data_IF_723632829349
#
_entry.id   IF_723632829349
#
_cell.length_a   1.000
_cell.length_b   1.000
_cell.length_c   1.000
_cell.angle_alpha   90.00
_cell.angle_beta   90.00
_cell.angle_gamma   90.00
#
_symmetry.space_group_name_H-M   'P 1'
#
loop_
_entity.id
_entity.type
_entity.pdbx_description
1 polymer ?
#
# COMPACT_ATOMS: atom_id res chain seq x y z
N UNK A 1 -38.93 53.02 -24.58
CA UNK A 1 -39.44 51.80 -23.47
C UNK A 1 -38.44 50.85 -23.89
N UNK A 2 -38.88 50.11 -25.39
CA UNK A 2 -38.46 49.28 -26.18
C UNK A 2 -37.02 48.98 -26.02
N UNK A 3 -36.05 49.40 -26.07
CA UNK A 3 -34.60 49.50 -26.13
C UNK A 3 -33.79 49.46 -24.50
N UNK A 4 -34.27 50.10 -23.76
CA UNK A 4 -34.42 49.66 -22.43
C UNK A 4 -34.90 48.08 -21.94
N UNK A 5 -35.89 47.45 -22.54
CA UNK A 5 -36.35 46.06 -22.63
C UNK A 5 -35.01 45.09 -23.13
N UNK A 6 -34.51 45.58 -24.60
CA UNK A 6 -33.79 44.60 -25.44
C UNK A 6 -32.25 44.52 -24.75
N UNK A 7 -31.87 46.05 -24.08
CA UNK A 7 -30.87 45.50 -23.44
C UNK A 7 -30.59 44.56 -21.89
N UNK A 8 -32.15 44.88 -21.01
CA UNK A 8 -32.30 43.84 -19.77
C UNK A 8 -31.79 42.62 -20.41
N UNK A 9 -32.90 42.35 -21.76
CA UNK A 9 -32.51 41.33 -22.19
C UNK A 9 -30.99 40.37 -22.65
N UNK A 10 -30.57 41.16 -23.22
CA UNK A 10 -29.13 41.53 -23.48
C UNK A 10 -28.19 40.80 -22.28
N UNK A 11 -28.39 41.47 -21.15
CA UNK A 11 -27.41 41.41 -19.81
C UNK A 11 -27.99 40.07 -19.37
N UNK A 12 -28.97 39.96 -19.09
CA UNK A 12 -29.85 38.85 -18.82
C UNK A 12 -29.62 37.04 -19.53
N UNK A 13 -29.24 37.43 -20.92
CA UNK A 13 -28.32 36.47 -21.19
C UNK A 13 -27.31 36.14 -21.44
N UNK A 14 -26.43 36.96 -21.33
CA UNK A 14 -24.97 37.04 -21.06
C UNK A 14 -24.60 36.73 -19.40
N UNK A 15 -25.70 36.56 -18.33
CA UNK A 15 -25.57 36.40 -17.16
C UNK A 15 -25.68 34.90 -17.00
N UNK A 16 -27.06 34.62 -17.72
CA UNK A 16 -27.14 33.00 -18.20
C UNK A 16 -26.07 31.96 -18.48
N UNK A 17 -24.94 32.68 -19.56
CA UNK A 17 -24.26 32.04 -20.59
C UNK A 17 -22.74 31.43 -19.43
N UNK A 18 -22.71 31.98 -18.36
CA UNK A 18 -21.94 32.26 -17.39
C UNK A 18 -21.76 31.27 -16.47
N UNK A 19 -22.98 30.86 -16.44
CA UNK A 19 -23.09 29.52 -15.72
C UNK A 19 -22.78 28.11 -15.72
N UNK A 20 -22.53 27.88 -16.96
CA UNK A 20 -22.31 26.71 -17.52
C UNK A 20 -20.52 26.71 -17.80
N UNK A 21 -19.79 27.21 -16.92
CA UNK A 21 -18.83 26.45 -17.00
C UNK A 21 -18.88 25.28 -15.84
N UNK A 22 -19.11 24.17 -16.03
CA UNK A 22 -18.79 22.88 -15.96
C UNK A 22 -17.06 23.21 -14.78
N UNK A 23 -17.48 22.55 -13.72
CA UNK A 23 -16.23 22.28 -13.31
C UNK A 23 -16.17 20.66 -13.24
N UNK A 24 -15.61 20.15 -14.68
CA UNK A 24 -14.82 19.22 -14.48
C UNK A 24 -14.06 18.53 -13.60
N UNK A 25 -14.41 17.18 -13.45
CA UNK A 25 -13.61 16.82 -12.22
C UNK A 25 -12.81 16.48 -12.89
N UNK A 26 -11.10 16.90 -12.16
CA UNK A 26 -9.79 17.15 -12.62
C UNK A 26 -9.82 15.00 -12.93
N UNK A 27 -9.19 14.63 -14.08
CA UNK A 27 -9.26 13.18 -14.53
C UNK A 27 -7.63 12.99 -14.06
N UNK A 28 -7.50 11.28 -14.17
CA UNK A 28 -6.87 10.93 -13.89
C UNK A 28 -4.92 11.51 -14.33
N UNK A 29 -4.15 11.38 -13.25
CA UNK A 29 -2.80 11.35 -13.96
C UNK A 29 -2.68 10.52 -15.23
N UNK A 30 -2.00 10.98 -16.18
CA UNK A 30 -1.76 9.89 -16.90
C UNK A 30 -0.40 9.84 -17.50
N UNK A 31 0.35 10.74 -17.59
CA UNK A 31 1.64 10.88 -16.93
C UNK A 31 2.59 9.74 -16.74
N UNK A 32 3.42 8.92 -17.29
CA UNK A 32 4.78 8.34 -16.87
C UNK A 32 5.47 8.35 -15.47
N UNK A 33 5.85 9.71 -16.14
CA UNK A 33 7.10 10.82 -14.67
C UNK A 33 6.12 10.75 -14.03
N UNK A 34 4.81 10.96 -13.26
CA UNK A 34 4.09 10.74 -12.30
C UNK A 34 4.25 9.89 -11.31
N UNK A 35 5.19 9.90 -10.41
CA UNK A 35 5.58 9.01 -9.55
C UNK A 35 4.59 9.52 -8.07
N UNK A 36 4.77 8.13 -7.17
CA UNK A 36 4.18 8.04 -5.97
C UNK A 36 5.55 8.56 -5.26
N UNK A 37 5.05 8.77 -3.85
CA UNK A 37 6.10 9.15 -2.75
C UNK A 37 6.37 8.24 -1.67
N UNK A 38 6.84 8.18 -0.96
CA UNK A 38 6.68 6.99 0.27
C UNK A 38 7.72 7.23 1.63
N UNK A 39 6.60 7.11 2.73
CA UNK A 39 7.00 7.28 3.95
C UNK A 39 8.78 6.33 4.12
N UNK A 40 8.99 5.61 3.87
CA UNK A 40 9.89 4.55 3.69
C UNK A 40 10.26 4.26 2.55
N UNK A 41 11.48 4.00 2.07
CA UNK A 41 12.17 3.01 0.46
C UNK A 41 12.53 1.12 1.71
N UNK A 42 12.19 1.07 2.27
CA UNK A 42 12.49 -0.08 3.10
C UNK A 42 11.58 -0.39 4.57
N UNK A 43 10.85 -1.64 4.48
CA UNK A 43 10.10 -2.10 5.73
C UNK A 43 10.88 -3.45 6.61
N UNK A 44 11.55 -2.78 7.64
CA UNK A 44 12.40 -4.15 8.05
C UNK A 44 11.40 -4.49 9.36
N UNK A 45 10.98 -5.95 9.67
CA UNK A 45 10.87 -6.41 10.87
C UNK A 45 11.37 -7.12 11.58
N UNK A 46 11.54 -6.97 12.98
CA UNK A 46 12.12 -7.32 13.99
C UNK A 46 12.33 -8.66 13.57
N UNK A 47 13.27 -9.16 14.54
CA UNK A 47 12.89 -10.98 14.57
C UNK A 47 11.65 -11.47 15.09
N UNK A 48 11.60 -12.62 13.98
CA UNK A 48 9.75 -12.89 13.78
C UNK A 48 10.01 -14.44 14.38
N UNK A 49 9.61 -15.18 15.36
CA UNK A 49 9.47 -16.51 15.52
C UNK A 49 8.77 -16.88 14.84
N UNK A 50 8.75 -18.58 14.31
CA UNK A 50 8.53 -19.19 13.34
C UNK A 50 7.39 -19.43 13.64
N UNK A 51 5.96 -19.60 13.05
CA UNK A 51 4.61 -20.09 13.19
C UNK A 51 3.89 -19.25 14.40
N UNK A 52 4.38 -17.91 14.83
CA UNK A 52 4.09 -16.64 15.20
C UNK A 52 3.72 -15.73 14.30
N UNK A 53 2.78 -15.35 13.45
CA UNK A 53 2.67 -14.12 12.71
C UNK A 53 2.94 -12.83 13.71
N UNK A 54 4.00 -12.10 13.00
CA UNK A 54 4.90 -10.86 12.71
C UNK A 54 3.48 -9.85 13.80
N UNK A 55 4.23 -8.66 14.85
CA UNK A 55 3.19 -7.49 14.37
C UNK A 55 3.20 -6.67 12.99
N UNK A 56 1.93 -6.14 12.89
CA UNK A 56 1.63 -5.42 11.69
C UNK A 56 2.63 -4.44 11.42
N UNK A 57 3.13 -4.34 9.97
CA UNK A 57 4.30 -2.83 9.73
C UNK A 57 3.56 -2.22 9.16
N UNK A 58 3.82 -1.17 8.61
CA UNK A 58 3.18 -0.01 7.61
C UNK A 58 3.80 0.97 7.23
N UNK A 59 3.66 1.12 5.92
CA UNK A 59 4.08 2.87 5.32
C UNK A 59 3.03 3.48 4.76
N UNK A 60 3.13 4.60 4.60
CA UNK A 60 2.31 5.15 3.32
C UNK A 60 2.89 5.58 2.16
N UNK A 61 1.55 5.66 1.06
CA UNK A 61 2.29 6.23 -0.39
C UNK A 61 1.41 7.53 -0.40
N UNK A 62 1.76 8.30 -0.93
CA UNK A 62 1.45 9.88 -1.39
C UNK A 62 1.43 9.90 -2.57
N UNK A 63 0.49 10.62 -3.25
CA UNK A 63 -0.02 11.41 -3.95
C UNK A 63 0.44 12.55 -4.19
N UNK A 64 1.24 13.42 -4.28
CA UNK A 64 1.63 14.82 -4.35
C UNK A 64 1.61 15.51 -5.00
N UNK A 65 0.40 15.09 -6.39
CA UNK A 65 -0.07 15.48 -7.12
C UNK A 65 -1.51 16.64 -6.93
N UNK A 66 -1.61 17.18 -7.58
CA UNK A 66 -3.02 18.39 -8.08
C UNK A 66 -4.02 17.78 -8.52
N UNK A 67 -3.61 16.23 -9.02
CA UNK A 67 -4.96 15.31 -9.42
C UNK A 67 -4.77 13.88 -9.17
N UNK A 68 -6.21 13.23 -9.10
CA UNK A 68 -5.72 11.52 -8.33
C UNK A 68 -5.01 11.00 -9.30
N UNK A 69 -4.37 9.89 -8.68
CA UNK A 69 -3.66 9.18 -9.06
C UNK A 69 -4.42 7.73 -9.15
N UNK A 70 -3.91 6.81 -9.71
CA UNK A 70 -4.21 5.35 -10.15
C UNK A 70 -3.20 4.48 -10.46
N UNK A 71 -3.09 3.37 -9.33
CA UNK A 71 -2.46 2.75 -8.68
C UNK A 71 -2.67 1.64 -9.68
N UNK A 72 -2.70 1.10 -10.74
CA UNK A 72 -3.36 0.25 -11.53
C UNK A 72 -3.31 -1.45 -10.98
N UNK A 73 -1.81 -1.72 -10.62
CA UNK A 73 -1.80 -2.83 -9.69
C UNK A 73 -0.80 -2.53 -8.26
N UNK A 74 -1.06 -3.12 -7.19
CA UNK A 74 0.02 -3.20 -5.77
C UNK A 74 0.15 -4.69 -6.17
N UNK A 75 1.41 -5.27 -5.52
CA UNK A 75 1.57 -6.86 -5.48
C UNK A 75 2.95 -7.02 -4.88
N UNK A 76 2.93 -8.03 -3.71
CA UNK A 76 3.97 -8.76 -4.03
C UNK A 76 4.75 -8.99 -4.76
N UNK A 77 6.30 -8.85 -4.91
CA UNK A 77 7.11 -9.83 -6.17
C UNK A 77 7.20 -10.82 -6.08
N UNK A 78 7.21 -11.87 -4.83
CA UNK A 78 7.37 -12.96 -4.89
C UNK A 78 5.68 -13.58 -5.00
N UNK A 79 4.61 -12.91 -5.60
CA UNK A 79 3.05 -13.74 -5.52
C UNK A 79 2.50 -15.11 -4.71
N UNK A 80 2.18 -15.86 -4.70
CA UNK A 80 1.75 -16.89 -3.83
C UNK A 80 3.67 -17.39 -2.90
N UNK A 81 4.21 -17.29 -3.35
CA UNK A 81 5.41 -17.53 -2.76
C UNK A 81 6.03 -16.96 -1.68
N UNK A 82 5.25 -15.76 -1.66
CA UNK A 82 5.37 -14.63 -0.40
C UNK A 82 5.35 -15.40 0.95
N UNK A 83 6.23 -14.46 1.54
CA UNK A 83 5.79 -15.00 3.68
C UNK A 83 4.98 -13.75 3.73
N UNK A 84 4.83 -12.67 3.46
CA UNK A 84 4.08 -11.23 3.76
C UNK A 84 2.73 -11.25 3.30
N UNK A 85 2.06 -10.88 3.75
CA UNK A 85 0.49 -10.20 3.25
C UNK A 85 0.01 -8.92 3.67
N UNK A 86 -0.60 -8.33 2.40
CA UNK A 86 -0.79 -6.87 2.78
C UNK A 86 -2.36 -6.78 3.12
N UNK A 87 -2.59 -5.84 3.64
CA UNK A 87 -3.94 -5.20 3.71
C UNK A 87 -3.89 -3.68 3.25
N UNK A 88 -4.66 -3.17 2.32
CA UNK A 88 -4.87 -1.51 1.83
C UNK A 88 -6.32 -1.34 1.89
N UNK A 89 -6.03 0.05 2.96
CA UNK A 89 -7.76 0.23 3.16
C UNK A 89 -8.84 -1.04 3.71
N UNK A 90 -8.63 -2.49 4.43
CA UNK A 90 -9.43 -3.36 4.61
C UNK A 90 -9.36 -4.03 3.82
N UNK A 91 -8.49 -4.15 2.44
CA UNK A 91 -8.61 -4.93 1.46
C UNK A 91 -7.47 -5.89 1.15
N UNK A 92 -7.35 -7.08 1.70
CA UNK A 92 -6.13 -8.13 2.22
C UNK A 92 -5.79 -8.78 0.64
N UNK A 93 -4.82 -8.87 0.07
CA UNK A 93 -4.97 -9.79 -1.11
C UNK A 93 -3.02 -9.34 -1.22
N UNK A 94 -2.58 -10.33 -1.90
CA UNK A 94 -1.19 -10.46 -2.87
C UNK A 94 -1.04 -9.24 -3.76
N UNK A 95 -2.52 -9.43 -4.70
CA UNK A 95 -2.39 -8.55 -5.32
C UNK A 95 -4.26 -7.26 -5.48
N UNK A 96 -3.41 -6.33 -5.79
CA UNK A 96 -4.80 -5.59 -5.19
C UNK A 96 -4.57 -4.58 -6.80
N UNK A 97 -5.88 -4.55 -7.43
CA UNK A 97 -6.15 -3.44 -8.94
C UNK A 97 -7.21 -2.41 -8.47
N UNK A 98 -6.47 -1.06 -9.62
CA UNK A 98 -7.17 -0.50 -9.01
C UNK A 98 -7.52 0.72 -7.94
N UNK A 99 -6.22 1.01 -7.53
CA UNK A 99 -6.32 1.79 -6.11
C UNK A 99 -6.07 3.25 -6.25
N UNK A 100 -7.20 4.09 -6.36
CA UNK A 100 -7.23 5.46 -6.80
C UNK A 100 -6.93 6.21 -4.88
N UNK A 101 -5.61 7.11 -5.62
CA UNK A 101 -5.31 8.55 -4.31
C UNK A 101 -5.76 9.29 -4.68
N UNK A 102 -6.93 10.24 -4.09
CA UNK A 102 -7.25 11.34 -4.34
C UNK A 102 -5.81 12.70 -4.48
N UNK A 103 -6.14 13.44 -5.11
CA UNK A 103 -5.19 14.49 -5.19
C UNK A 103 -4.50 15.32 -3.63
N UNK A 104 -3.24 15.22 -3.92
CA UNK A 104 -2.40 15.82 -2.39
C UNK A 104 -2.96 14.74 -1.24
N UNK A 105 -3.26 13.73 -1.34
CA UNK A 105 -3.99 12.14 -0.11
C UNK A 105 -2.49 11.05 -0.25
N UNK A 106 -3.18 10.59 0.82
CA UNK A 106 -2.18 9.16 0.99
C UNK A 106 -3.03 7.89 1.35
N UNK A 107 -2.24 6.72 1.57
CA UNK A 107 -3.05 5.77 1.53
C UNK A 107 -1.91 4.96 2.86
N UNK A 108 -2.56 3.99 3.46
CA UNK A 108 -1.89 3.31 4.29
C UNK A 108 -1.48 1.68 3.63
N UNK A 109 -0.21 1.35 3.40
CA UNK A 109 -0.10 0.04 3.33
C UNK A 109 0.42 -0.51 4.71
N UNK A 110 -0.29 -1.64 5.06
CA UNK A 110 0.20 -2.71 6.27
C UNK A 110 0.63 -3.85 5.55
N UNK A 111 1.68 -4.29 6.76
CA UNK A 111 2.05 -5.57 5.85
C UNK A 111 2.25 -6.26 7.42
N UNK A 112 2.14 -7.82 7.04
CA UNK A 112 2.30 -8.85 8.02
C UNK A 112 2.99 -10.08 7.59
N UNK A 113 3.95 -10.46 8.13
CA UNK A 113 4.94 -11.80 7.53
C UNK A 113 4.35 -12.85 8.55
N UNK A 114 4.54 -14.18 8.26
CA UNK A 114 4.17 -15.52 8.64
C UNK A 114 5.74 -16.23 8.41
N UNK A 115 6.18 -16.72 9.19
CA UNK A 115 7.29 -17.81 9.23
C UNK A 115 6.68 -19.18 9.27
N UNK A 116 7.22 -20.13 8.40
CA UNK A 116 7.46 -22.00 8.50
C UNK A 116 8.59 -22.56 9.29
N UNK A 117 9.03 -22.74 9.82
CA UNK A 117 9.92 -23.29 10.27
C UNK A 117 10.75 -24.46 9.28
N UNK A 118 12.54 -23.56 9.56
CA UNK A 118 13.52 -24.26 8.68
C UNK A 118 13.96 -25.94 9.16
N UNK A 119 13.89 -25.65 10.39
CA UNK A 119 14.58 -27.03 11.56
C UNK A 119 15.96 -26.43 11.41
N UNK A 120 16.19 -25.56 10.99
CA UNK A 120 17.68 -24.90 11.49
C UNK A 120 18.03 -23.97 12.82
N UNK A 121 19.16 -24.59 13.06
CA UNK A 121 19.24 -22.99 14.50
C UNK A 121 19.88 -21.74 14.08
N UNK A 122 19.82 -21.27 12.80
CA UNK A 122 20.50 -20.52 11.92
C UNK A 122 19.28 -19.27 11.69
N UNK A 123 19.45 -18.09 11.88
CA UNK A 123 18.54 -16.90 11.26
C UNK A 123 18.27 -16.87 10.27
N UNK A 124 17.23 -16.15 9.73
CA UNK A 124 16.76 -16.70 8.67
C UNK A 124 16.29 -15.17 7.96
N UNK A 125 16.66 -14.89 7.02
CA UNK A 125 16.66 -13.46 6.64
C UNK A 125 15.86 -13.88 4.95
N UNK A 126 14.29 -13.15 5.19
CA UNK A 126 13.57 -13.03 4.31
C UNK A 126 13.21 -11.82 3.83
N UNK A 127 13.25 -11.93 2.21
CA UNK A 127 12.86 -10.73 1.51
C UNK A 127 12.22 -10.81 0.49
N UNK A 128 11.33 -9.51 0.27
CA UNK A 128 10.46 -9.22 -1.24
C UNK A 128 10.31 -7.56 -0.77
N UNK A 129 9.27 -7.41 -2.16
CA UNK A 129 9.05 -5.81 -2.00
C UNK A 129 7.79 -5.78 -2.46
N UNK A 130 6.81 -4.85 -2.25
CA UNK A 130 5.64 -4.13 -2.74
C UNK A 130 5.89 -3.31 -3.69
N UNK A 131 5.29 -3.92 -5.06
CA UNK A 131 5.27 -3.43 -6.44
C UNK A 131 4.46 -2.31 -6.62
N UNK A 132 4.61 -0.84 -6.75
CA UNK A 132 3.40 -0.03 -7.65
C UNK A 132 3.48 -0.29 -8.98
N UNK A 133 2.49 -0.53 -10.10
CA UNK A 133 2.43 -0.22 -11.13
C UNK A 133 1.39 1.37 -11.15
N UNK A 134 2.15 2.41 -11.84
CA UNK A 134 1.44 3.61 -12.31
C UNK A 134 1.84 3.94 -13.26
N UNK A 135 0.73 4.02 -14.17
CA UNK A 135 0.87 5.22 -15.84
C UNK A 135 1.97 4.27 -16.78
N UNK A 136 1.95 2.74 -16.70
CA UNK A 136 3.31 2.08 -17.30
C UNK A 136 4.79 1.85 -16.70
N UNK A 137 4.85 2.80 -15.41
CA UNK A 137 5.46 2.88 -14.47
C UNK A 137 5.74 2.16 -13.46
N UNK A 138 6.97 1.08 -12.56
CA UNK A 138 6.78 0.48 -11.70
C UNK A 138 7.56 1.32 -10.87
N UNK A 139 7.32 1.08 -9.37
CA UNK A 139 8.31 1.58 -8.19
C UNK A 139 7.89 0.60 -7.12
N UNK A 140 8.69 0.56 -6.45
CA UNK A 140 8.49 -1.10 -4.83
C UNK A 140 9.18 -0.34 -3.76
N UNK A 141 8.42 -1.09 -2.72
CA UNK A 141 9.06 -0.87 -1.16
C UNK A 141 9.45 -1.92 -0.70
N UNK A 142 11.15 -2.14 0.00
CA UNK A 142 11.58 -3.33 -0.62
C UNK A 142 10.82 -3.66 1.12
N UNK A 143 10.37 -5.34 1.84
CA UNK A 143 10.05 -6.15 2.71
C UNK A 143 11.64 -6.71 2.93
N UNK A 144 11.72 -6.56 5.08
CA UNK A 144 13.09 -7.38 4.68
C UNK A 144 12.86 -8.33 6.49
N UNK A 145 12.68 -9.32 6.23
CA UNK A 145 12.08 -9.71 8.00
C UNK A 145 13.09 -11.14 8.29
N UNK A 146 13.61 -11.00 9.33
CA UNK A 146 14.53 -11.79 10.16
C UNK A 146 14.00 -12.54 10.66
N UNK A 147 13.60 -13.99 10.57
CA UNK A 147 12.94 -15.12 11.22
C UNK A 147 14.02 -16.17 12.12
N UNK A 148 13.33 -16.31 13.15
CA UNK A 148 14.36 -17.64 13.98
C UNK A 148 13.42 -18.95 14.58
N UNK A 149 13.63 -20.09 14.33
CA UNK A 149 13.11 -21.10 14.91
C UNK A 149 13.26 -21.02 16.28
N UNK A 150 12.15 -21.36 17.03
CA UNK A 150 11.83 -21.83 18.51
C UNK A 150 11.66 -22.49 18.99
N UNK A 151 11.61 -23.42 20.63
CA UNK A 151 10.71 -24.28 21.42
C UNK A 151 9.82 -23.10 21.85
N UNK A 152 8.25 -23.01 21.03
CA UNK A 152 7.29 -22.93 21.49
C UNK A 152 6.48 -23.56 22.42
N UNK A 153 6.67 -23.14 23.80
CA UNK A 153 6.04 -23.74 25.03
C UNK A 153 5.07 -22.69 25.46
N UNK A 154 3.39 -22.75 24.82
CA UNK A 154 2.37 -22.47 25.15
C UNK A 154 1.28 -22.95 26.27
N UNK A 155 1.43 -22.40 27.62
CA UNK A 155 0.97 -23.15 28.84
C UNK A 155 1.23 -25.00 29.09
N UNK A 156 1.86 -25.63 28.03
CA UNK A 156 2.14 -26.98 28.47
C UNK A 156 2.89 -27.29 29.58
N UNK A 157 2.35 -28.28 30.33
CA UNK A 157 3.18 -28.88 31.83
C UNK A 157 3.85 -29.78 31.04
N UNK A 158 5.17 -29.03 31.45
CA UNK A 158 7.22 -29.74 30.66
C UNK A 158 7.10 -30.91 31.90
N UNK A 159 7.67 -31.88 31.89
CA UNK A 159 8.29 -33.04 32.56
C UNK A 159 9.79 -33.02 32.20
N UNK A 160 10.40 -33.74 32.99
CA UNK A 160 11.81 -34.02 33.04
C UNK A 160 12.18 -34.06 31.31
N UNK A 161 12.90 -33.08 30.90
CA UNK A 161 13.18 -32.74 29.27
C UNK A 161 14.77 -32.68 29.13
N UNK A 162 15.02 -32.88 28.43
CA UNK A 162 16.19 -32.88 27.86
C UNK A 162 16.33 -31.70 26.74
N UNK A 163 16.81 -30.50 27.07
CA UNK A 163 17.22 -29.10 25.86
C UNK A 163 17.88 -29.25 24.64
N UNK A 164 17.77 -29.79 23.85
CA UNK A 164 19.11 -29.96 22.80
C UNK A 164 19.49 -28.17 22.46
N UNK A 165 20.56 -28.46 21.93
CA UNK A 165 21.21 -27.17 21.13
C UNK A 165 21.15 -27.15 19.62
N UNK A 166 19.27 -27.44 19.49
CA UNK A 166 18.78 -26.85 18.12
C UNK A 166 18.10 -26.03 17.85
N UNK A 167 17.88 -25.59 19.04
CA UNK A 167 16.38 -24.10 18.41
C UNK A 167 16.94 -23.16 20.04
N UNK A 168 16.68 -21.76 20.14
CA UNK A 168 16.31 -21.24 21.46
C UNK A 168 14.95 -21.47 21.82
#
# INVERSE_FOLDING_TARGET
TIMKRSVQFFILSISLLGIIFSCEKPGFIENPDSQLEFSTDTVVFDTIFTTIGSTTANFRVFNNHNQKILINKLYLAGDEASKFRLNINGIEGNLIEDITIPANDSIYVFVEVTLDPNNLNDPMVIQDSVVFEVNGSSQDVDLIAFGQDVHLINGAIIGTTEWLNDKP
#
